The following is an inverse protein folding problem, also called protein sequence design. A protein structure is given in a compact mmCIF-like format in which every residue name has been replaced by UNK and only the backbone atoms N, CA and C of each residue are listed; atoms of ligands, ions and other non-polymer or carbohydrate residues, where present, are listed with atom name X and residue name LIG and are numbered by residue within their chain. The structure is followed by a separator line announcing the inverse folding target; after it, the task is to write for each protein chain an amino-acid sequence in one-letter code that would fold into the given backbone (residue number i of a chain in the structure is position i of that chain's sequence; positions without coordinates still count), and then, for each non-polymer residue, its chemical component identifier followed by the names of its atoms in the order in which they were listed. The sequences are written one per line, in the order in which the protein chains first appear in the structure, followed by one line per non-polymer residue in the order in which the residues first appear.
data_IF_313182417922
#
_entry.id   IF_313182417922
#
_cell.length_a   1.000
_cell.length_b   1.000
_cell.length_c   1.000
_cell.angle_alpha   90.00
_cell.angle_beta   90.00
_cell.angle_gamma   90.00
#
_symmetry.space_group_name_H-M   'P 1'
#
loop_
_entity.id
_entity.type
_entity.pdbx_description
1 polymer ?
#
# COMPACT_ATOMS: atom_id res chain seq x y z
N UNK A 1 -31.41 48.92 -46.25
CA UNK A 1 -31.19 47.86 -45.45
C UNK A 1 -29.72 46.99 -46.08
N UNK A 2 -28.67 47.54 -45.20
CA UNK A 2 -27.33 47.31 -45.68
C UNK A 2 -26.67 45.98 -44.59
N UNK A 3 -26.85 44.78 -45.25
CA UNK A 3 -26.24 44.14 -44.59
C UNK A 3 -24.85 44.06 -44.13
N UNK A 4 -24.12 44.90 -42.97
CA UNK A 4 -22.73 44.30 -42.45
C UNK A 4 -22.31 43.09 -42.49
N UNK A 5 -21.68 42.36 -43.44
CA UNK A 5 -21.15 41.36 -43.28
C UNK A 5 -19.95 41.27 -42.04
N UNK A 6 -19.78 41.13 -41.02
CA UNK A 6 -18.91 41.15 -40.32
C UNK A 6 -18.01 39.84 -41.11
N UNK A 7 -16.32 40.56 -40.90
CA UNK A 7 -15.24 40.06 -41.42
C UNK A 7 -14.96 39.18 -40.38
N UNK A 8 -15.37 37.54 -40.32
CA UNK A 8 -15.27 36.94 -39.20
C UNK A 8 -13.13 37.12 -39.77
N UNK A 9 -12.47 37.57 -38.89
CA UNK A 9 -10.98 37.19 -38.95
C UNK A 9 -10.75 36.03 -38.60
N UNK A 10 -9.93 35.10 -39.58
CA UNK A 10 -9.72 33.80 -39.31
C UNK A 10 -7.98 34.38 -38.36
N UNK A 11 -7.70 33.01 -37.86
CA UNK A 11 -6.54 32.64 -36.76
C UNK A 11 -5.07 33.19 -37.97
N UNK A 12 -4.84 33.68 -37.55
CA UNK A 12 -2.29 33.53 -37.83
C UNK A 12 -2.22 32.02 -38.01
N UNK A 13 -1.33 32.05 -38.41
CA UNK A 13 -0.03 31.33 -38.11
C UNK A 13 0.95 31.35 -36.83
N UNK A 14 0.85 32.53 -36.67
CA UNK A 14 1.79 33.03 -35.87
C UNK A 14 0.62 33.50 -34.77
N UNK A 15 -0.13 33.17 -34.61
CA UNK A 15 -1.05 33.05 -33.26
C UNK A 15 -1.47 31.45 -32.67
N UNK A 16 -1.10 30.39 -33.84
CA UNK A 16 -1.44 29.52 -33.79
C UNK A 16 -0.25 28.66 -32.83
N UNK A 17 0.99 29.21 -33.54
CA UNK A 17 2.30 28.91 -32.82
C UNK A 17 2.41 29.77 -31.24
N UNK A 18 1.73 30.58 -30.77
CA UNK A 18 1.93 31.50 -30.03
C UNK A 18 1.36 30.94 -29.44
N UNK A 19 -0.23 30.14 -29.33
CA UNK A 19 -0.96 29.47 -28.81
C UNK A 19 -0.72 27.97 -28.81
N UNK A 20 0.26 27.44 -29.53
CA UNK A 20 0.53 25.83 -29.08
C UNK A 20 2.16 26.54 -27.96
N UNK A 21 2.63 26.72 -28.31
CA UNK A 21 3.94 27.68 -27.26
C UNK A 21 3.23 27.57 -25.78
N UNK A 22 1.99 28.57 -25.70
CA UNK A 22 1.93 28.93 -24.22
C UNK A 22 1.11 27.03 -23.31
N UNK A 23 0.69 26.89 -24.67
CA UNK A 23 0.11 25.49 -24.38
C UNK A 23 1.15 23.82 -23.78
N UNK A 24 2.13 24.30 -24.65
CA UNK A 24 2.69 22.96 -24.04
C UNK A 24 4.35 23.42 -23.07
N UNK A 25 4.36 24.98 -22.38
CA UNK A 25 4.68 25.27 -21.23
C UNK A 25 3.51 25.36 -20.23
N UNK A 26 2.36 25.15 -20.02
CA UNK A 26 1.65 24.65 -19.26
C UNK A 26 1.47 23.48 -19.10
N UNK A 27 1.57 22.50 -20.00
CA UNK A 27 1.29 21.22 -20.04
C UNK A 27 3.24 20.64 -18.95
N UNK A 28 3.60 21.44 -19.11
CA UNK A 28 5.10 21.11 -18.64
C UNK A 28 4.70 21.39 -17.22
N UNK A 29 4.22 22.38 -16.37
CA UNK A 29 4.20 22.64 -15.50
C UNK A 29 2.72 21.87 -14.69
N UNK A 30 1.81 21.10 -15.60
CA UNK A 30 0.95 20.86 -14.93
C UNK A 30 1.16 19.48 -14.39
N UNK A 31 2.14 18.26 -15.40
CA UNK A 31 2.50 17.11 -14.88
C UNK A 31 3.25 16.39 -13.47
N UNK A 32 3.60 17.35 -13.56
CA UNK A 32 4.64 17.09 -12.40
C UNK A 32 3.99 17.16 -10.61
N UNK A 33 3.01 18.11 -10.67
CA UNK A 33 1.72 18.11 -9.87
C UNK A 33 1.32 17.04 -9.90
N UNK A 34 0.39 16.92 -10.64
CA UNK A 34 -0.31 15.66 -11.31
C UNK A 34 0.46 14.37 -10.36
N UNK A 35 1.53 13.98 -10.84
CA UNK A 35 2.62 12.96 -10.17
C UNK A 35 2.75 12.64 -8.88
N UNK A 36 2.66 14.12 -8.45
CA UNK A 36 3.26 13.72 -6.84
C UNK A 36 2.06 13.58 -6.54
N UNK A 37 0.87 14.06 -6.78
CA UNK A 37 -0.61 14.13 -6.37
C UNK A 37 -0.76 12.35 -5.96
N UNK A 38 -0.51 11.69 -6.94
CA UNK A 38 -0.83 10.10 -6.84
C UNK A 38 0.27 9.78 -6.12
N UNK A 39 1.18 9.83 -6.06
CA UNK A 39 2.46 10.04 -5.27
C UNK A 39 2.04 9.82 -3.67
N UNK A 40 1.44 11.13 -3.17
CA UNK A 40 0.98 11.17 -2.00
C UNK A 40 -0.50 10.26 -1.89
N UNK A 41 -0.96 9.84 -2.99
CA UNK A 41 -2.27 9.26 -2.50
C UNK A 41 -1.78 7.74 -2.20
N UNK A 42 -1.04 6.91 -3.12
CA UNK A 42 0.02 5.74 -2.74
C UNK A 42 0.16 6.13 -1.48
N UNK A 43 1.41 6.92 -0.87
CA UNK A 43 1.96 6.88 0.35
C UNK A 43 0.81 6.79 1.23
N UNK A 44 -0.48 7.31 1.37
CA UNK A 44 -1.21 7.49 2.44
C UNK A 44 -1.79 6.09 2.52
N UNK A 45 -2.50 5.17 1.10
CA UNK A 45 -2.68 4.05 1.20
C UNK A 45 -1.73 2.91 1.70
N UNK A 46 -0.29 3.06 1.79
CA UNK A 46 0.78 2.11 1.94
C UNK A 46 1.26 1.93 3.34
N UNK A 47 1.03 3.49 4.10
CA UNK A 47 0.56 3.70 5.27
C UNK A 47 -0.30 3.24 6.20
N UNK A 48 -1.69 3.54 5.59
CA UNK A 48 -2.89 2.97 6.30
C UNK A 48 -2.99 1.21 5.91
N UNK A 49 -2.33 0.75 4.93
CA UNK A 49 -2.04 -0.82 4.64
C UNK A 49 -0.63 -1.60 5.81
N UNK A 50 0.02 -0.73 5.84
CA UNK A 50 1.07 -0.79 6.91
C UNK A 50 0.40 -0.99 8.23
N UNK A 51 0.11 0.08 8.81
CA UNK A 51 -0.66 0.20 10.36
C UNK A 51 -1.39 -0.55 10.65
N UNK A 52 -2.90 -1.00 9.66
CA UNK A 52 -3.72 -1.96 9.49
C UNK A 52 -3.47 -3.80 9.46
N UNK A 53 -2.29 -4.24 8.72
CA UNK A 53 -1.22 -5.47 9.18
C UNK A 53 -0.93 -5.70 10.06
N UNK A 54 0.06 -4.51 10.25
CA UNK A 54 0.51 -4.34 11.65
C UNK A 54 -0.03 -4.71 13.07
N UNK A 55 -0.90 -4.09 13.15
CA UNK A 55 -1.93 -3.69 14.13
C UNK A 55 -2.64 -5.18 14.50
N UNK A 56 -3.34 -6.32 13.35
CA UNK A 56 -3.30 -8.04 12.91
C UNK A 56 -2.18 -8.54 13.30
N UNK A 57 -1.40 -8.39 13.13
CA UNK A 57 -0.44 -9.42 13.30
C UNK A 57 -0.17 -9.46 14.71
N UNK A 58 0.00 -7.83 15.60
CA UNK A 58 0.17 -7.20 17.28
C UNK A 58 -1.15 -8.07 17.66
N UNK A 59 -2.13 -7.95 17.16
CA UNK A 59 -3.05 -8.58 17.78
C UNK A 59 -3.15 -10.26 18.23
N UNK A 60 -2.59 -10.68 16.83
CA UNK A 60 -2.28 -12.07 16.97
C UNK A 60 -1.07 -12.81 17.88
N UNK A 61 -0.38 -12.60 17.98
CA UNK A 61 0.65 -11.75 19.10
C UNK A 61 0.51 -12.10 20.43
N UNK A 62 -0.65 -11.13 20.27
CA UNK A 62 -1.16 -11.04 21.83
C UNK A 62 -1.97 -12.12 22.25
N UNK A 63 -2.71 -12.80 21.15
CA UNK A 63 -3.84 -14.00 21.87
C UNK A 63 -2.89 -15.12 21.85
N UNK A 64 -2.24 -15.39 20.75
CA UNK A 64 -0.80 -16.06 21.61
C UNK A 64 0.08 -16.29 22.74
N UNK A 65 0.40 -14.62 22.94
CA UNK A 65 0.60 -14.98 24.65
C UNK A 65 -0.26 -15.08 26.01
N UNK A 66 -1.62 -14.69 25.52
CA UNK A 66 -3.47 -15.01 26.21
C UNK A 66 -3.28 -16.36 26.43
N UNK A 67 -2.42 -17.56 25.90
CA UNK A 67 -2.97 -18.28 25.30
C UNK A 67 -3.96 -19.00 25.01
N UNK A 68 -4.37 -18.39 23.89
CA UNK A 68 -5.53 -18.22 23.60
C UNK A 68 -5.41 -19.12 22.03
N UNK A 69 -3.94 -18.94 21.44
CA UNK A 69 -4.14 -19.38 20.79
C UNK A 69 -3.09 -20.87 20.46
N UNK A 70 -3.32 -22.04 19.70
CA UNK A 70 -2.35 -23.33 20.08
C UNK A 70 -1.19 -22.57 19.19
N UNK A 71 0.12 -22.66 20.09
CA UNK A 71 1.46 -22.47 19.40
C UNK A 71 2.38 -23.79 19.67
N UNK A 72 3.21 -24.02 18.63
CA UNK A 72 4.03 -25.20 18.58
C UNK A 72 4.82 -24.84 19.24
N UNK A 73 5.90 -26.18 20.35
CA UNK A 73 7.10 -26.07 21.53
C UNK A 73 8.37 -24.81 21.03
N UNK A 74 8.16 -23.74 21.18
CA UNK A 74 9.39 -23.00 21.09
C UNK A 74 8.60 -21.98 19.26
N UNK A 75 7.86 -21.98 19.54
CA UNK A 75 7.12 -20.67 18.41
C UNK A 75 7.11 -19.97 19.01
N UNK A 76 7.44 -18.65 18.14
CA UNK A 76 8.06 -17.20 18.69
C UNK A 76 6.25 -16.44 18.98
N UNK A 77 5.26 -17.10 18.78
CA UNK A 77 3.84 -16.31 18.62
C UNK A 77 3.35 -15.36 17.79
N UNK A 78 3.89 -15.50 16.59
CA UNK A 78 3.72 -14.63 15.50
C UNK A 78 3.03 -15.84 14.46
N UNK A 79 1.93 -15.22 13.52
CA UNK A 79 1.14 -15.67 13.01
C UNK A 79 2.24 -16.50 11.93
N UNK A 80 1.63 -17.52 11.30
CA UNK A 80 2.88 -18.38 10.03
C UNK A 80 2.65 -17.31 9.21
N UNK A 81 1.83 -17.54 8.66
CA UNK A 81 1.19 -16.57 7.42
C UNK A 81 0.21 -14.81 7.35
N UNK A 82 0.47 -14.56 6.27
CA UNK A 82 -0.84 -12.97 6.41
C UNK A 82 -2.68 -13.82 6.30
N UNK A 83 -2.76 -14.86 5.85
CA UNK A 83 -3.50 -15.70 5.54
C UNK A 83 -4.64 -15.95 6.67
N UNK A 84 -3.79 -16.44 7.83
CA UNK A 84 -4.32 -16.57 9.46
C UNK A 84 -5.11 -15.89 9.87
N UNK A 85 -4.88 -14.46 9.39
CA UNK A 85 -5.57 -13.16 10.15
C UNK A 85 -6.65 -12.66 9.78
N UNK A 86 -7.11 -13.35 9.06
CA UNK A 86 -8.57 -13.51 7.77
C UNK A 86 -9.29 -14.59 8.32
N UNK A 87 -8.50 -15.75 7.93
CA UNK A 87 -9.16 -17.63 8.15
C UNK A 87 -9.82 -16.92 9.86
N UNK A 88 -8.94 -17.13 10.46
CA UNK A 88 -9.00 -16.80 12.00
C UNK A 88 -8.36 -18.29 12.46
N UNK A 89 -8.50 -17.91 13.79
CA UNK A 89 -7.69 -19.66 14.51
C UNK A 89 -8.87 -19.71 15.54
N UNK A 90 -9.02 -21.04 16.03
CA UNK A 90 -9.79 -21.13 17.17
C UNK A 90 -8.99 -20.96 18.72
N UNK A 91 -10.30 -19.95 19.47
CA UNK A 91 -9.79 -19.63 20.48
C UNK A 91 -9.62 -20.82 21.76
N UNK A 92 -8.72 -21.44 22.03
CA UNK A 92 -8.47 -22.59 22.72
C UNK A 92 -8.85 -22.05 24.14
N UNK A 93 -9.11 -21.07 24.54
CA UNK A 93 -9.00 -20.85 25.79
C UNK A 93 -10.73 -20.33 26.05
N UNK A 94 -11.86 -20.31 24.87
CA UNK A 94 -13.17 -20.13 24.91
C UNK A 94 -13.79 -21.70 25.25
N UNK A 95 -14.64 -21.73 26.00
CA UNK A 95 -15.65 -23.28 26.45
C UNK A 95 -15.91 -23.66 24.48
N UNK A 96 -16.28 -22.96 24.37
CA UNK A 96 -16.97 -22.82 22.17
C UNK A 96 -16.03 -22.69 21.31
N UNK A 97 -14.79 -22.43 21.73
CA UNK A 97 -13.94 -22.84 20.16
C UNK A 97 -14.13 -21.75 19.36
N UNK A 98 -15.16 -20.53 19.60
CA UNK A 98 -15.23 -19.87 18.24
C UNK A 98 -14.10 -19.00 17.88
N UNK A 99 -13.93 -19.20 16.43
CA UNK A 99 -13.09 -18.08 16.31
C UNK A 99 -12.49 -17.20 16.55
N UNK A 100 -11.44 -16.61 16.34
CA UNK A 100 -10.60 -15.21 16.57
C UNK A 100 -10.51 -14.70 14.84
N UNK A 101 -11.04 -13.30 14.97
CA UNK A 101 -10.47 -13.17 13.85
C UNK A 101 -9.81 -11.59 13.59
N UNK A 102 -8.55 -11.48 12.95
CA UNK A 102 -7.83 -10.30 13.27
C UNK A 102 -7.57 -9.23 12.36
N UNK A 103 -7.53 -9.94 10.94
CA UNK A 103 -8.34 -8.70 9.82
C UNK A 103 -9.40 -8.98 9.41
N UNK A 104 -10.15 -8.02 8.84
CA UNK A 104 -11.33 -8.11 7.86
C UNK A 104 -11.19 -8.69 6.45
N UNK A 105 -9.65 -8.55 6.31
CA UNK A 105 -9.44 -8.63 4.33
C UNK A 105 -7.98 -7.99 5.08
N UNK A 106 -6.84 -9.00 3.90
CA UNK A 106 -5.27 -7.97 3.54
C UNK A 106 -5.77 -7.33 2.85
N UNK A 107 -4.88 -5.97 3.18
CA UNK A 107 -5.24 -4.75 2.03
C UNK A 107 -3.72 -4.85 1.24
N UNK A 108 -3.78 -4.85 0.17
CA UNK A 108 -3.02 -5.14 -0.90
C UNK A 108 -1.93 -3.80 -0.95
N UNK A 109 -0.77 -4.52 -1.28
CA UNK A 109 0.24 -2.99 -1.42
C UNK A 109 0.15 -1.87 -2.75
N UNK A 110 -0.20 -1.19 -2.39
CA UNK A 110 -0.94 0.21 -3.44
C UNK A 110 0.20 0.55 -4.76
N UNK A 111 1.58 -0.07 -4.56
CA UNK A 111 3.21 0.12 -5.35
C UNK A 111 2.86 -1.68 -5.92
N UNK A 112 1.90 -2.20 -5.74
CA UNK A 112 2.25 -3.70 -6.19
C UNK A 112 1.28 -3.49 -7.76
N UNK A 113 2.29 -3.72 -9.21
CA UNK A 113 2.00 -3.84 -10.33
C UNK A 113 0.77 -4.65 -11.15
N UNK A 114 0.17 -3.91 -11.03
CA UNK A 114 -1.34 -5.02 -11.65
C UNK A 114 -2.78 -5.21 -10.36
N UNK A 115 -3.76 -6.10 -10.88
CA UNK A 115 -4.29 -6.72 -9.73
C UNK A 115 -4.05 -7.59 -9.16
N UNK A 116 -4.14 -7.42 -7.64
CA UNK A 116 -3.46 -8.57 -6.81
C UNK A 116 -4.42 -9.69 -6.75
N UNK A 117 -4.45 -11.11 -7.34
CA UNK A 117 -5.20 -11.59 -7.17
C UNK A 117 -5.99 -12.69 -5.80
N UNK A 118 -4.52 -12.04 -4.97
CA UNK A 118 -4.27 -12.45 -3.96
C UNK A 118 -3.05 -11.33 -2.93
N UNK A 119 -3.79 -10.62 -2.21
CA UNK A 119 -3.17 -9.50 -1.58
C UNK A 119 -2.18 -9.97 -0.57
N UNK A 120 -2.27 -10.98 0.14
CA UNK A 120 -1.08 -11.63 0.79
C UNK A 120 0.08 -11.71 -0.04
N UNK A 121 0.42 -11.90 -0.97
CA UNK A 121 1.60 -11.99 -1.95
C UNK A 121 2.43 -10.56 -2.36
N UNK A 122 1.43 -9.57 -2.15
CA UNK A 122 2.28 -8.73 -2.40
C UNK A 122 2.68 -7.72 -1.75
N UNK A 123 3.04 -8.39 -0.68
CA UNK A 123 4.24 -8.26 0.72
C UNK A 123 4.97 -8.69 0.82
N UNK A 124 6.20 -8.34 0.98
CA UNK A 124 7.09 -8.46 1.62
C UNK A 124 6.92 -8.97 3.10
N UNK A 125 7.88 -10.27 3.25
CA UNK A 125 7.30 -10.54 4.71
C UNK A 125 9.10 -10.33 5.55
N UNK A 126 9.08 -10.40 6.83
CA UNK A 126 10.14 -10.34 8.03
C UNK A 126 9.27 -11.39 8.86
N UNK A 127 10.17 -12.39 9.30
CA UNK A 127 10.06 -13.47 10.52
C UNK A 127 10.86 -12.46 11.58
N UNK A 128 10.46 -13.11 12.64
CA UNK A 128 11.23 -13.18 14.18
C UNK A 128 12.22 -12.91 14.71
N UNK A 129 12.90 -14.45 14.07
CA UNK A 129 14.26 -14.51 13.46
C UNK A 129 15.08 -13.89 13.14
N UNK A 130 14.94 -13.15 12.26
CA UNK A 130 15.65 -12.17 11.31
C UNK A 130 16.50 -10.91 12.10
N UNK A 131 17.23 -10.38 11.81
CA UNK A 131 17.96 -9.21 12.21
C UNK A 131 17.43 -8.01 11.97
N UNK A 132 17.20 -7.07 12.76
CA UNK A 132 16.51 -5.51 12.13
C UNK A 132 17.57 -5.23 11.23
N UNK A 133 18.77 -5.24 11.05
CA UNK A 133 19.49 -5.09 9.51
C UNK A 133 19.77 -6.08 8.36
N UNK A 134 19.03 -6.96 8.64
CA UNK A 134 19.08 -8.26 7.66
C UNK A 134 17.54 -8.94 7.59
N UNK A 135 16.01 -8.09 7.22
CA UNK A 135 14.98 -8.84 7.13
C UNK A 135 15.13 -9.54 6.26
N UNK A 136 14.50 -11.02 6.65
CA UNK A 136 14.15 -12.15 6.11
C UNK A 136 12.95 -12.83 6.44
N UNK A 137 12.66 -13.96 5.18
CA UNK A 137 11.35 -14.55 5.11
C UNK A 137 11.67 -15.96 6.68
N UNK A 138 10.84 -16.76 6.75
CA UNK A 138 11.14 -17.65 8.41
C UNK A 138 9.70 -18.30 8.04
N UNK A 139 9.78 -18.65 9.32
CA UNK A 139 8.85 -19.29 9.95
C UNK A 139 7.31 -18.73 10.60
N UNK A 140 7.72 -17.38 11.03
CA UNK A 140 6.16 -16.57 11.21
C UNK A 140 6.33 -15.07 10.29
N UNK A 141 5.43 -14.26 10.61
CA UNK A 141 5.33 -13.09 10.30
C UNK A 141 5.12 -12.30 10.86
N UNK A 142 6.37 -11.33 11.67
CA UNK A 142 6.96 -10.46 12.38
C UNK A 142 6.57 -8.93 12.18
N UNK A 143 6.63 -8.84 10.72
CA UNK A 143 6.44 -7.75 9.96
C UNK A 143 6.65 -7.71 8.31
N UNK A 144 5.73 -6.67 7.97
CA UNK A 144 5.63 -6.58 6.03
C UNK A 144 6.40 -5.41 5.71
N UNK A 145 6.72 -5.46 4.54
CA UNK A 145 7.13 -4.24 4.01
C UNK A 145 6.86 -4.66 2.02
N UNK A 146 6.63 -2.93 1.52
CA UNK A 146 6.68 -3.11 -0.11
C UNK A 146 7.89 -3.62 -0.76
N UNK A 147 8.05 -4.19 -1.38
CA UNK A 147 8.83 -4.63 -3.11
C UNK A 147 9.05 -3.48 -3.66
N UNK A 148 8.25 -2.53 -3.88
CA UNK A 148 8.63 -1.26 -4.10
C UNK A 148 10.31 -0.55 -3.82
N UNK A 149 10.64 -0.72 -4.81
CA UNK A 149 12.51 -0.04 -4.59
C UNK A 149 12.12 1.81 -4.58
N UNK A 150 11.21 2.35 -4.67
CA UNK A 150 11.00 3.49 -4.72
C UNK A 150 11.46 4.09 -3.24
N UNK A 151 11.58 5.55 -3.39
CA UNK A 151 11.38 6.32 -2.42
C UNK A 151 9.96 7.42 -2.04
N UNK A 152 9.78 7.56 -0.93
CA UNK A 152 8.70 8.60 -0.35
C UNK A 152 9.52 9.91 -1.10
N UNK A 153 8.67 10.78 -0.86
CA UNK A 153 8.60 12.12 -0.60
C UNK A 153 9.41 12.65 0.40
N UNK A 154 9.72 11.98 1.65
CA UNK A 154 10.92 12.41 2.86
C UNK A 154 11.94 11.80 2.19
N UNK A 155 12.10 11.09 0.94
CA UNK A 155 13.46 10.50 0.78
C UNK A 155 14.00 8.91 1.15
N UNK A 156 13.05 8.80 2.28
CA UNK A 156 12.99 7.28 2.57
C UNK A 156 12.38 6.33 1.87
N UNK A 157 13.44 5.36 1.57
CA UNK A 157 12.76 4.05 0.68
C UNK A 157 11.64 3.58 1.59
N UNK A 158 10.43 2.82 0.77
CA UNK A 158 9.43 2.83 1.52
C UNK A 158 9.77 0.98 1.51
N UNK A 159 10.17 0.17 1.37
CA UNK A 159 10.42 -0.50 2.37
C UNK A 159 10.96 -0.57 3.55
N UNK A 160 11.46 0.28 4.33
CA UNK A 160 11.87 0.74 5.23
C UNK A 160 10.81 1.60 6.43
N UNK A 161 9.54 1.41 5.86
CA UNK A 161 8.12 2.02 6.97
C UNK A 161 7.50 1.54 7.48
#
# INVERSE_FOLDING_TARGET
MMCAYRLARGFSFIELIASLAIMSVLLLAAVPVAQTAMKRRQELELRQALAEIRAGIDRYKRAADAGRVTLESGASGYPPDLQVLVDGVEDIASPSRAKLYFLRRIPADPFYPGNADDPAQTWGLRSYASPPDDPQEGEDVFDIHTFSAERGLNEVPYAQW
#
